data_IF_176669447432
#
_entry.id   IF_176669447432
#
_cell.length_a   1.000
_cell.length_b   1.000
_cell.length_c   1.000
_cell.angle_alpha   90.00
_cell.angle_beta   90.00
_cell.angle_gamma   90.00
#
_symmetry.space_group_name_H-M   'P 1'
#
loop_
_entity.id
_entity.type
_entity.pdbx_description
1 polymer ?
2 non-polymer ?
3 non-polymer ?
4 water ?
#
# COMPACT_ATOMS: atom_id res chain seq x y z
N UNK A 13 25.88 -1.71 2.25
CA UNK A 13 25.95 -3.01 1.58
C UNK A 13 25.19 -3.01 0.25
N UNK A 14 25.73 -3.69 -0.74
CA UNK A 14 25.00 -3.86 -2.00
C UNK A 14 24.29 -5.22 -2.03
N UNK A 15 23.02 -5.18 -2.40
CA UNK A 15 22.22 -6.39 -2.55
C UNK A 15 22.00 -6.67 -4.05
N UNK A 16 22.05 -7.93 -4.44
CA UNK A 16 21.84 -8.30 -5.85
C UNK A 16 20.38 -8.46 -6.25
N UNK A 17 19.53 -8.81 -5.30
CA UNK A 17 18.12 -9.03 -5.62
C UNK A 17 17.21 -8.85 -4.41
N UNK A 18 15.91 -8.89 -4.68
CA UNK A 18 14.88 -8.70 -3.66
C UNK A 18 15.00 -9.74 -2.54
N UNK A 19 15.29 -10.99 -2.90
CA UNK A 19 15.26 -12.04 -1.89
C UNK A 19 16.44 -11.88 -0.92
N UNK A 20 17.58 -11.42 -1.42
CA UNK A 20 18.73 -11.15 -0.56
C UNK A 20 18.42 -10.01 0.43
N UNK A 21 17.79 -8.93 -0.03
CA UNK A 21 17.42 -7.83 0.86
C UNK A 21 16.38 -8.29 1.90
N UNK A 22 15.32 -8.95 1.46
CA UNK A 22 14.33 -9.47 2.42
C UNK A 22 14.94 -10.41 3.46
N UNK A 23 15.83 -11.30 3.02
CA UNK A 23 16.45 -12.25 3.92
C UNK A 23 17.29 -11.56 5.01
N UNK A 24 18.04 -10.52 4.63
CA UNK A 24 18.87 -9.84 5.63
C UNK A 24 18.03 -9.03 6.61
N UNK A 25 16.94 -8.44 6.13
CA UNK A 25 15.99 -7.76 7.00
C UNK A 25 15.43 -8.73 8.04
N UNK A 26 14.95 -9.88 7.57
CA UNK A 26 14.38 -10.90 8.45
C UNK A 26 15.39 -11.39 9.49
N UNK A 27 16.58 -11.72 9.03
CA UNK A 27 17.64 -12.20 9.93
C UNK A 27 17.99 -11.21 11.04
N UNK A 28 18.30 -9.96 10.67
CA UNK A 28 18.66 -8.94 11.66
C UNK A 28 17.46 -8.51 12.51
N UNK A 29 16.25 -8.50 11.94
CA UNK A 29 15.08 -8.12 12.73
C UNK A 29 14.79 -9.16 13.81
N UNK A 30 14.91 -10.44 13.47
CA UNK A 30 14.62 -11.49 14.43
C UNK A 30 15.60 -11.43 15.60
N UNK A 31 16.88 -11.20 15.31
CA UNK A 31 17.88 -11.09 16.38
C UNK A 31 17.61 -9.87 17.29
N UNK A 32 17.24 -8.76 16.66
CA UNK A 32 16.97 -7.52 17.40
C UNK A 32 15.75 -7.65 18.31
N UNK A 33 14.65 -8.08 17.72
CA UNK A 33 13.40 -8.09 18.46
C UNK A 33 13.44 -9.11 19.61
N UNK A 34 14.17 -10.22 19.42
CA UNK A 34 14.27 -11.23 20.47
C UNK A 34 14.94 -10.69 21.75
N UNK A 35 15.81 -9.69 21.63
CA UNK A 35 16.51 -9.14 22.80
C UNK A 35 15.55 -8.50 23.82
N UNK A 36 14.34 -8.16 23.38
CA UNK A 36 13.40 -7.47 24.27
C UNK A 36 12.54 -8.46 25.06
N UNK A 37 12.58 -9.73 24.67
CA UNK A 37 11.73 -10.74 25.32
C UNK A 37 11.94 -10.85 26.84
N UNK A 38 13.18 -10.66 27.30
CA UNK A 38 13.50 -10.84 28.72
C UNK A 38 13.45 -9.55 29.52
N UNK A 39 12.99 -8.47 28.89
CA UNK A 39 12.89 -7.17 29.60
C UNK A 39 11.48 -6.95 30.12
N UNK A 40 11.33 -6.85 31.46
CA UNK A 40 9.99 -6.66 32.04
C UNK A 40 9.43 -5.29 31.68
N UNK A 41 8.12 -5.21 31.49
CA UNK A 41 7.47 -3.94 31.14
C UNK A 41 7.78 -2.85 32.19
N UNK A 42 7.98 -3.26 33.45
CA UNK A 42 8.20 -2.29 34.53
C UNK A 42 9.54 -1.54 34.34
N UNK A 43 10.41 -2.09 33.51
CA UNK A 43 11.69 -1.42 33.23
C UNK A 43 11.80 -0.84 31.81
N UNK A 44 10.69 -0.70 31.10
CA UNK A 44 10.78 -0.27 29.71
C UNK A 44 11.21 1.20 29.58
N UNK A 45 11.01 1.99 30.65
CA UNK A 45 11.32 3.42 30.59
C UNK A 45 12.54 3.75 31.44
N UNK A 46 13.32 2.72 31.79
CA UNK A 46 14.45 2.94 32.68
C UNK A 46 15.68 3.38 31.89
N UNK A 47 16.17 4.59 32.14
CA UNK A 47 17.37 5.12 31.48
C UNK A 47 18.62 4.96 32.35
N UNK A 48 19.74 4.55 31.74
CA UNK A 48 21.03 4.57 32.43
C UNK A 48 22.00 5.46 31.65
N UNK A 49 23.02 5.97 32.34
CA UNK A 49 24.03 6.84 31.73
C UNK A 49 24.84 6.14 30.66
N UNK A 50 25.05 4.84 30.82
CA UNK A 50 25.96 4.11 29.93
C UNK A 50 25.40 3.86 28.51
N UNK A 51 24.10 4.05 28.32
CA UNK A 51 23.44 3.75 27.04
C UNK A 51 22.41 4.83 26.71
N UNK A 52 22.28 5.27 25.46
CA UNK A 52 21.59 6.56 25.25
C UNK A 52 20.04 6.56 25.56
N UNK A 53 19.33 5.59 25.01
CA UNK A 53 17.86 5.48 25.06
C UNK A 53 17.34 4.42 26.06
N UNK A 54 16.06 4.54 26.43
CA UNK A 54 15.36 3.47 27.16
C UNK A 54 14.99 2.35 26.18
N UNK A 55 14.62 1.17 26.70
CA UNK A 55 14.18 0.08 25.82
C UNK A 55 12.98 0.49 24.97
N UNK A 56 12.00 1.17 25.59
CA UNK A 56 10.83 1.65 24.85
C UNK A 56 11.23 2.69 23.78
N UNK A 57 12.14 3.63 24.10
CA UNK A 57 12.64 4.57 23.09
C UNK A 57 13.40 3.91 21.94
N UNK A 58 14.19 2.89 22.28
CA UNK A 58 14.92 2.09 21.29
C UNK A 58 13.94 1.51 20.25
N UNK A 59 12.88 0.83 20.70
CA UNK A 59 11.85 0.32 19.77
C UNK A 59 11.10 1.45 19.05
N UNK A 60 10.80 2.53 19.77
CA UNK A 60 10.03 3.63 19.21
C UNK A 60 10.77 4.27 18.04
N UNK A 61 12.09 4.26 18.11
CA UNK A 61 12.90 4.83 17.03
C UNK A 61 12.70 4.03 15.73
N UNK A 62 12.66 2.70 15.86
CA UNK A 62 12.45 1.82 14.70
C UNK A 62 11.02 1.95 14.16
N UNK A 63 10.04 1.97 15.08
CA UNK A 63 8.65 2.16 14.66
C UNK A 63 8.54 3.50 13.92
N UNK A 64 9.21 4.53 14.44
CA UNK A 64 9.17 5.85 13.82
C UNK A 64 9.67 5.87 12.37
N UNK A 65 10.89 5.41 12.15
CA UNK A 65 11.48 5.46 10.83
C UNK A 65 10.79 4.50 9.84
N UNK A 66 10.45 3.29 10.28
CA UNK A 66 9.78 2.35 9.36
C UNK A 66 8.40 2.87 8.96
N UNK A 67 7.70 3.49 9.90
CA UNK A 67 6.41 4.12 9.58
C UNK A 67 6.58 5.22 8.53
N UNK A 68 7.59 6.07 8.70
CA UNK A 68 7.83 7.13 7.72
C UNK A 68 8.19 6.63 6.33
N UNK A 69 9.11 5.69 6.22
CA UNK A 69 9.50 5.17 4.90
C UNK A 69 8.25 4.58 4.20
N UNK A 70 7.46 3.79 4.92
CA UNK A 70 6.24 3.22 4.33
C UNK A 70 5.28 4.32 3.85
N UNK A 71 5.21 5.39 4.64
CA UNK A 71 4.31 6.50 4.32
C UNK A 71 4.79 7.28 3.10
N UNK A 72 6.10 7.50 2.97
CA UNK A 72 6.62 8.19 1.81
C UNK A 72 6.21 7.45 0.54
N UNK A 73 6.42 6.13 0.55
CA UNK A 73 6.10 5.30 -0.61
C UNK A 73 4.58 5.30 -0.92
N UNK A 74 3.76 5.11 0.11
CA UNK A 74 2.32 5.12 -0.06
C UNK A 74 1.82 6.47 -0.60
N UNK A 75 2.25 7.56 0.03
CA UNK A 75 1.87 8.90 -0.44
C UNK A 75 2.31 9.16 -1.86
N UNK A 76 3.53 8.75 -2.22
CA UNK A 76 4.00 9.03 -3.59
C UNK A 76 3.15 8.27 -4.60
N UNK A 77 2.84 7.01 -4.30
CA UNK A 77 1.96 6.23 -5.18
C UNK A 77 0.55 6.83 -5.24
N UNK A 78 0.11 7.43 -4.14
CA UNK A 78 -1.20 8.08 -4.05
C UNK A 78 -1.20 9.46 -4.71
N UNK A 79 -0.09 9.84 -5.32
CA UNK A 79 0.00 11.10 -6.04
C UNK A 79 0.11 12.34 -5.18
N UNK A 80 0.48 12.18 -3.91
CA UNK A 80 0.68 13.32 -3.00
C UNK A 80 2.10 13.84 -3.08
N UNK A 81 2.29 15.08 -2.70
CA UNK A 81 3.63 15.64 -2.59
C UNK A 81 4.26 15.16 -1.29
N UNK A 82 5.32 14.34 -1.35
CA UNK A 82 5.97 13.88 -0.13
C UNK A 82 7.03 14.89 0.34
N UNK A 83 6.85 15.43 1.53
CA UNK A 83 7.90 16.20 2.15
C UNK A 83 8.63 15.26 3.10
N UNK A 84 9.92 15.04 2.88
CA UNK A 84 10.71 14.24 3.81
C UNK A 84 11.55 15.16 4.71
N UNK A 85 11.90 14.72 5.92
CA UNK A 85 11.50 13.44 6.53
C UNK A 85 10.01 13.40 6.89
N UNK A 86 9.42 14.55 7.19
CA UNK A 86 7.99 14.61 7.45
C UNK A 86 7.48 16.02 7.16
N UNK A 87 6.17 16.22 7.25
CA UNK A 87 5.65 17.56 7.01
C UNK A 87 6.13 18.55 8.09
N UNK A 88 6.33 18.05 9.30
CA UNK A 88 6.59 18.92 10.44
C UNK A 88 8.09 19.13 10.76
N UNK A 89 8.96 18.26 10.23
CA UNK A 89 10.38 18.32 10.55
C UNK A 89 11.27 18.34 9.30
N UNK A 90 12.35 19.11 9.36
CA UNK A 90 13.31 19.21 8.27
C UNK A 90 14.50 18.29 8.49
N UNK A 91 15.32 18.09 7.46
CA UNK A 91 16.47 17.18 7.52
C UNK A 91 17.58 17.63 8.49
N UNK A 92 17.60 18.90 8.90
CA UNK A 92 18.52 19.40 9.92
C UNK A 92 17.86 19.46 11.30
N UNK A 93 16.73 18.79 11.42
CA UNK A 93 15.89 18.77 12.63
C UNK A 93 15.67 17.36 13.14
N UNK A 94 16.55 16.42 12.80
CA UNK A 94 16.31 15.03 13.13
C UNK A 94 16.20 14.84 14.66
N UNK A 95 16.99 15.59 15.44
CA UNK A 95 16.92 15.46 16.90
C UNK A 95 15.49 15.68 17.39
N UNK A 96 14.84 16.68 16.84
CA UNK A 96 13.45 16.96 17.20
C UNK A 96 12.49 15.88 16.68
N UNK A 97 12.78 15.33 15.51
CA UNK A 97 11.98 14.24 14.96
C UNK A 97 12.06 13.06 15.91
N UNK A 98 13.26 12.78 16.42
CA UNK A 98 13.44 11.65 17.35
C UNK A 98 12.66 11.88 18.65
N UNK A 99 12.66 13.11 19.16
CA UNK A 99 11.80 13.42 20.32
C UNK A 99 10.32 13.16 19.99
N UNK A 100 9.93 13.45 18.74
CA UNK A 100 8.56 13.23 18.32
C UNK A 100 8.27 11.72 18.21
N UNK A 101 9.22 10.91 17.68
CA UNK A 101 9.08 9.45 17.77
C UNK A 101 8.83 9.00 19.23
N UNK A 102 9.66 9.49 20.15
CA UNK A 102 9.52 9.09 21.56
C UNK A 102 8.15 9.51 22.12
N UNK A 103 7.77 10.74 21.85
CA UNK A 103 6.45 11.24 22.32
C UNK A 103 5.28 10.44 21.73
N UNK A 104 5.46 9.99 20.49
CA UNK A 104 4.35 9.40 19.75
C UNK A 104 4.19 7.89 20.01
N UNK A 105 5.30 7.20 20.31
CA UNK A 105 5.24 5.75 20.45
C UNK A 105 5.75 5.18 21.78
N UNK A 106 6.67 5.88 22.44
CA UNK A 106 7.40 5.24 23.54
C UNK A 106 6.55 4.99 24.78
N UNK A 107 5.37 5.61 24.87
CA UNK A 107 4.51 5.39 26.04
C UNK A 107 3.85 4.00 25.94
N UNK A 108 3.91 3.40 24.75
CA UNK A 108 3.39 2.05 24.54
C UNK A 108 4.19 1.03 25.33
N UNK A 109 3.58 -0.13 25.62
CA UNK A 109 4.33 -1.24 26.20
C UNK A 109 5.33 -1.82 25.19
N UNK A 110 6.32 -2.54 25.70
CA UNK A 110 7.22 -3.30 24.81
C UNK A 110 6.44 -4.27 23.91
N UNK A 111 5.47 -4.97 24.47
CA UNK A 111 4.67 -5.92 23.69
C UNK A 111 3.95 -5.22 22.52
N UNK A 112 3.37 -4.05 22.78
CA UNK A 112 2.68 -3.26 21.75
C UNK A 112 3.65 -2.70 20.68
N UNK A 113 4.81 -2.23 21.14
CA UNK A 113 5.86 -1.72 20.23
C UNK A 113 6.41 -2.84 19.37
N UNK A 114 6.64 -4.01 19.97
CA UNK A 114 7.13 -5.12 19.16
C UNK A 114 6.10 -5.54 18.09
N UNK A 115 4.83 -5.56 18.46
CA UNK A 115 3.76 -5.91 17.53
C UNK A 115 3.65 -4.89 16.39
N UNK A 116 3.76 -3.62 16.72
CA UNK A 116 3.68 -2.57 15.70
C UNK A 116 4.87 -2.64 14.74
N UNK A 117 6.06 -2.86 15.30
CA UNK A 117 7.26 -2.93 14.48
C UNK A 117 7.19 -4.14 13.55
N UNK A 118 6.66 -5.25 14.07
CA UNK A 118 6.54 -6.45 13.27
C UNK A 118 5.59 -6.23 12.11
N UNK A 119 4.48 -5.54 12.35
CA UNK A 119 3.56 -5.18 11.26
C UNK A 119 4.24 -4.34 10.19
N UNK A 120 5.03 -3.34 10.60
CA UNK A 120 5.78 -2.53 9.63
C UNK A 120 6.81 -3.36 8.84
N UNK A 121 7.51 -4.28 9.50
CA UNK A 121 8.46 -5.13 8.76
C UNK A 121 7.73 -6.00 7.70
N UNK A 122 6.61 -6.61 8.10
CA UNK A 122 5.80 -7.32 7.10
C UNK A 122 5.35 -6.43 5.94
N UNK A 123 4.97 -5.18 6.24
CA UNK A 123 4.59 -4.21 5.20
C UNK A 123 5.78 -3.85 4.31
N UNK A 124 6.97 -3.81 4.91
CA UNK A 124 8.18 -3.53 4.12
C UNK A 124 8.49 -4.69 3.14
N UNK A 125 8.19 -5.93 3.51
CA UNK A 125 8.35 -7.04 2.54
C UNK A 125 7.40 -6.83 1.36
N UNK A 126 6.17 -6.40 1.65
CA UNK A 126 5.21 -6.12 0.59
C UNK A 126 5.66 -4.94 -0.28
N UNK A 128 8.75 -3.99 -0.86
CA UNK A 128 9.82 -4.51 -1.68
C UNK A 128 9.27 -5.32 -2.87
N UNK A 129 8.34 -6.23 -2.60
CA UNK A 129 7.82 -7.08 -3.68
C UNK A 129 6.97 -6.29 -4.68
N UNK A 130 6.45 -5.14 -4.26
CA UNK A 130 5.64 -4.29 -5.14
C UNK A 130 6.46 -3.40 -6.07
N UNK A 131 7.76 -3.27 -5.79
CA UNK A 131 8.65 -2.47 -6.65
C UNK A 131 9.20 -3.30 -7.79
N UNK A 132 9.42 -2.69 -8.95
CA UNK A 132 10.17 -3.39 -9.99
C UNK A 132 11.63 -3.45 -9.54
N UNK A 133 12.44 -4.33 -10.14
CA UNK A 133 13.87 -4.34 -9.80
C UNK A 133 14.48 -2.97 -10.04
N UNK A 134 14.08 -2.34 -11.13
CA UNK A 134 14.61 -1.02 -11.48
C UNK A 134 14.25 0.04 -10.44
N UNK A 135 13.01 0.03 -9.97
CA UNK A 135 12.57 1.01 -8.98
C UNK A 135 13.31 0.82 -7.66
N UNK A 136 13.67 -0.43 -7.37
CA UNK A 136 14.29 -0.74 -6.08
C UNK A 136 15.80 -0.46 -6.13
N UNK A 137 16.44 -0.75 -7.26
CA UNK A 137 17.91 -0.82 -7.30
C UNK A 137 18.62 0.22 -8.15
N UNK A 138 17.87 1.15 -8.76
CA UNK A 138 18.47 2.19 -9.62
C UNK A 138 18.10 3.58 -9.12
N UNK A 139 18.97 4.58 -9.38
CA UNK A 139 18.68 5.94 -8.88
C UNK A 139 17.50 6.62 -9.59
N UNK A 140 16.90 7.60 -8.92
CA UNK A 140 15.93 8.50 -9.52
C UNK A 140 14.65 7.78 -9.93
N UNK A 142 12.22 7.07 -7.43
CA UNK A 142 11.23 7.66 -6.53
C UNK A 142 11.61 9.10 -6.21
N UNK A 143 10.65 10.00 -6.34
CA UNK A 143 10.87 11.39 -5.92
C UNK A 143 11.23 11.48 -4.44
N UNK A 144 10.62 10.66 -3.58
CA UNK A 144 10.95 10.75 -2.16
C UNK A 144 12.40 10.31 -1.89
N UNK A 145 12.91 9.34 -2.66
CA UNK A 145 14.29 8.94 -2.47
C UNK A 145 15.27 10.05 -2.89
N UNK A 146 14.97 10.73 -3.99
CA UNK A 146 15.77 11.88 -4.39
C UNK A 146 15.67 13.03 -3.39
N UNK A 147 14.49 13.17 -2.76
CA UNK A 147 14.22 14.29 -1.83
C UNK A 147 14.90 14.07 -0.49
N UNK A 148 15.01 12.81 -0.08
CA UNK A 148 15.48 12.47 1.27
C UNK A 148 17.00 12.59 1.40
N UNK A 149 17.72 12.51 0.29
CA UNK A 149 19.14 12.82 0.35
C UNK A 149 19.52 13.65 -0.85
N UNK A 150 19.44 14.96 -0.69
CA UNK A 150 19.68 15.88 -1.80
C UNK A 150 21.18 16.14 -2.07
N UNK A 151 22.02 15.87 -1.08
CA UNK A 151 23.46 15.99 -1.21
C UNK A 151 24.13 14.83 -1.97
N UNK A 152 23.46 13.68 -1.99
CA UNK A 152 23.99 12.50 -2.62
C UNK A 152 22.90 11.87 -3.47
N UNK A 153 23.17 10.70 -4.01
CA UNK A 153 22.17 9.96 -4.76
C UNK A 153 22.02 8.59 -4.11
N UNK A 154 20.82 8.31 -3.62
CA UNK A 154 20.53 7.02 -2.99
C UNK A 154 19.35 6.31 -3.62
N UNK A 155 19.53 5.03 -3.89
CA UNK A 155 18.46 4.18 -4.37
C UNK A 155 17.49 3.80 -3.25
N UNK A 156 16.28 3.40 -3.62
CA UNK A 156 15.30 2.95 -2.62
C UNK A 156 15.86 1.85 -1.70
N UNK A 157 16.58 0.86 -2.24
CA UNK A 157 17.00 -0.23 -1.36
C UNK A 157 17.94 0.29 -0.26
N UNK A 158 18.66 1.37 -0.55
CA UNK A 158 19.63 1.89 0.41
C UNK A 158 18.90 2.54 1.59
N UNK A 159 17.83 3.27 1.31
CA UNK A 159 16.97 3.78 2.38
C UNK A 159 16.33 2.67 3.21
N UNK A 160 15.95 1.57 2.56
CA UNK A 160 15.38 0.43 3.31
C UNK A 160 16.47 -0.19 4.22
N UNK A 161 17.65 -0.47 3.66
CA UNK A 161 18.78 -1.01 4.45
C UNK A 161 19.13 -0.13 5.64
N UNK A 162 19.24 1.18 5.40
CA UNK A 162 19.68 2.11 6.44
C UNK A 162 18.63 2.29 7.54
N UNK A 163 17.40 1.88 7.27
CA UNK A 163 16.31 2.04 8.25
C UNK A 163 15.81 0.71 8.81
N UNK A 164 16.47 -0.38 8.40
CA UNK A 164 16.16 -1.69 8.96
C UNK A 164 17.42 -2.42 9.38
N UNK A 165 18.08 -3.04 8.42
CA UNK A 165 19.25 -3.85 8.69
C UNK A 165 20.30 -3.14 9.56
N UNK A 166 20.67 -1.93 9.18
CA UNK A 166 21.76 -1.23 9.89
C UNK A 166 21.39 -0.92 11.35
N UNK A 167 20.24 -0.25 11.59
CA UNK A 167 19.93 0.04 12.99
C UNK A 167 19.52 -1.21 13.80
N UNK A 168 18.96 -2.22 13.13
CA UNK A 168 18.65 -3.46 13.85
C UNK A 168 19.93 -4.09 14.42
N UNK A 169 21.07 -3.83 13.78
CA UNK A 169 22.34 -4.27 14.35
C UNK A 169 22.84 -3.30 15.43
N UNK A 170 22.88 -2.00 15.15
CA UNK A 170 23.47 -1.09 16.12
C UNK A 170 22.60 -0.96 17.38
N UNK A 171 21.28 -0.94 17.22
CA UNK A 171 20.40 -0.77 18.37
C UNK A 171 20.25 -2.08 19.13
N UNK A 172 20.53 -3.19 18.47
CA UNK A 172 20.66 -4.45 19.19
C UNK A 172 21.86 -4.38 20.15
N UNK A 173 22.98 -3.87 19.68
CA UNK A 173 24.15 -3.70 20.56
C UNK A 173 23.83 -2.80 21.77
N UNK A 174 23.10 -1.72 21.54
CA UNK A 174 22.69 -0.84 22.65
C UNK A 174 21.87 -1.60 23.70
N UNK A 175 20.83 -2.32 23.25
CA UNK A 175 19.93 -2.96 24.22
C UNK A 175 20.66 -4.08 24.98
N UNK A 176 21.61 -4.77 24.32
CA UNK A 176 22.38 -5.79 25.03
C UNK A 176 23.24 -5.16 26.13
N UNK A 177 23.83 -4.00 25.84
CA UNK A 177 24.65 -3.29 26.80
C UNK A 177 23.78 -2.85 28.01
N UNK A 178 22.60 -2.34 27.69
CA UNK A 178 21.62 -1.91 28.68
C UNK A 178 21.21 -3.08 29.56
N UNK A 179 20.94 -4.24 28.95
CA UNK A 179 20.49 -5.40 29.72
C UNK A 179 21.56 -5.92 30.71
N UNK A 180 22.82 -5.95 30.29
CA UNK A 180 23.91 -6.41 31.16
C UNK A 180 24.05 -5.54 32.41
N UNK A 181 23.75 -4.26 32.30
CA UNK A 181 23.87 -3.34 33.43
C UNK A 181 22.62 -3.38 34.31
N UNK A 182 21.45 -3.47 33.70
CA UNK A 182 20.20 -3.26 34.42
C UNK A 182 19.53 -4.51 34.99
N UNK A 183 19.56 -5.62 34.26
CA UNK A 183 18.70 -6.75 34.64
C UNK A 183 19.26 -7.57 35.80
N UNK B 13 -26.19 -2.35 -1.26
CA UNK B 13 -25.67 -2.76 0.05
C UNK B 13 -25.14 -1.59 0.86
N UNK B 14 -25.63 -1.45 2.09
CA UNK B 14 -25.13 -0.43 2.98
C UNK B 14 -23.94 -0.97 3.78
N UNK B 15 -22.93 -0.14 3.95
CA UNK B 15 -21.80 -0.45 4.81
C UNK B 15 -21.85 0.48 6.02
N UNK B 16 -21.52 -0.01 7.20
CA UNK B 16 -21.55 0.80 8.42
C UNK B 16 -20.28 1.63 8.59
N UNK B 17 -19.16 1.08 8.13
CA UNK B 17 -17.87 1.72 8.38
C UNK B 17 -16.81 1.27 7.37
N UNK B 18 -15.65 1.90 7.45
CA UNK B 18 -14.55 1.63 6.54
C UNK B 18 -14.13 0.16 6.57
N UNK B 19 -14.01 -0.43 7.75
CA UNK B 19 -13.46 -1.78 7.84
C UNK B 19 -14.38 -2.84 7.21
N UNK B 20 -15.69 -2.65 7.32
CA UNK B 20 -16.65 -3.52 6.65
C UNK B 20 -16.50 -3.46 5.12
N UNK B 21 -16.35 -2.24 4.60
CA UNK B 21 -16.19 -2.06 3.16
C UNK B 21 -14.88 -2.70 2.69
N UNK B 22 -13.79 -2.43 3.42
CA UNK B 22 -12.47 -2.97 3.03
C UNK B 22 -12.45 -4.48 3.10
N UNK B 23 -13.13 -5.01 4.10
CA UNK B 23 -13.18 -6.44 4.31
C UNK B 23 -13.90 -7.16 3.14
N UNK B 24 -15.01 -6.59 2.71
CA UNK B 24 -15.81 -7.18 1.62
C UNK B 24 -15.08 -7.08 0.27
N UNK B 25 -14.39 -5.96 0.06
CA UNK B 25 -13.53 -5.83 -1.13
C UNK B 25 -12.46 -6.90 -1.13
N UNK B 26 -11.76 -7.04 0.01
CA UNK B 26 -10.71 -8.04 0.06
C UNK B 26 -11.23 -9.46 -0.20
N UNK B 27 -12.34 -9.79 0.44
CA UNK B 27 -12.91 -11.13 0.33
C UNK B 27 -13.31 -11.47 -1.10
N UNK B 28 -14.04 -10.57 -1.75
CA UNK B 28 -14.54 -10.87 -3.09
C UNK B 28 -13.41 -10.78 -4.11
N UNK B 29 -12.47 -9.87 -3.89
CA UNK B 29 -11.36 -9.72 -4.82
C UNK B 29 -10.47 -10.96 -4.77
N UNK B 30 -10.19 -11.54 -3.59
CA UNK B 30 -9.36 -12.74 -3.53
C UNK B 30 -10.03 -13.93 -4.22
N UNK B 31 -11.35 -14.05 -4.07
CA UNK B 31 -12.04 -15.16 -4.72
C UNK B 31 -12.06 -14.95 -6.24
N UNK B 32 -12.15 -13.70 -6.67
CA UNK B 32 -12.22 -13.40 -8.10
C UNK B 32 -10.87 -13.71 -8.76
N UNK B 33 -9.82 -13.19 -8.14
CA UNK B 33 -8.49 -13.26 -8.73
C UNK B 33 -7.97 -14.72 -8.69
N UNK B 34 -8.36 -15.51 -7.68
CA UNK B 34 -7.90 -16.91 -7.60
C UNK B 34 -8.42 -17.76 -8.78
N UNK B 35 -9.56 -17.38 -9.37
CA UNK B 35 -10.09 -18.13 -10.51
C UNK B 35 -9.16 -18.09 -11.72
N UNK B 36 -8.28 -17.09 -11.78
CA UNK B 36 -7.40 -16.97 -12.94
C UNK B 36 -6.10 -17.78 -12.77
N UNK B 37 -5.85 -18.35 -11.58
CA UNK B 37 -4.64 -19.13 -11.29
C UNK B 37 -4.33 -20.20 -12.37
N UNK B 38 -5.34 -20.98 -12.72
CA UNK B 38 -5.18 -22.14 -13.61
C UNK B 38 -5.51 -21.85 -15.08
N UNK B 39 -5.62 -20.57 -15.45
CA UNK B 39 -5.82 -20.24 -16.87
C UNK B 39 -4.48 -20.03 -17.58
N UNK B 40 -4.15 -20.91 -18.55
CA UNK B 40 -2.89 -20.78 -19.29
C UNK B 40 -2.80 -19.43 -20.01
N UNK B 41 -1.63 -18.79 -20.00
CA UNK B 41 -1.48 -17.52 -20.69
C UNK B 41 -1.79 -17.61 -22.18
N UNK B 42 -1.55 -18.78 -22.78
CA UNK B 42 -1.84 -18.96 -24.21
C UNK B 42 -3.34 -18.91 -24.53
N UNK B 43 -4.19 -19.01 -23.51
CA UNK B 43 -5.64 -18.96 -23.74
C UNK B 43 -6.29 -17.65 -23.25
N UNK B 44 -5.47 -16.67 -22.88
CA UNK B 44 -5.98 -15.42 -22.28
C UNK B 44 -6.90 -14.66 -23.24
N UNK B 45 -6.71 -14.86 -24.55
CA UNK B 45 -7.49 -14.15 -25.55
C UNK B 45 -8.51 -15.09 -26.24
N UNK B 46 -8.72 -16.29 -25.69
CA UNK B 46 -9.66 -17.25 -26.24
C UNK B 46 -11.13 -16.89 -25.94
N UNK B 47 -11.88 -16.64 -26.99
CA UNK B 47 -13.30 -16.29 -26.85
C UNK B 47 -14.18 -17.48 -27.21
N UNK B 48 -15.23 -17.68 -26.42
CA UNK B 48 -16.28 -18.65 -26.76
C UNK B 48 -17.63 -17.93 -26.83
N UNK B 49 -18.57 -18.49 -27.58
CA UNK B 49 -19.91 -17.90 -27.69
C UNK B 49 -20.70 -17.80 -26.38
N UNK B 50 -20.47 -18.73 -25.47
CA UNK B 50 -21.32 -18.82 -24.27
C UNK B 50 -21.01 -17.77 -23.20
N UNK B 51 -19.91 -17.04 -23.37
CA UNK B 51 -19.45 -16.09 -22.36
C UNK B 51 -18.91 -14.85 -23.06
N UNK B 52 -19.35 -13.68 -22.63
CA UNK B 52 -19.10 -12.44 -23.39
C UNK B 52 -17.63 -12.09 -23.64
N UNK B 53 -16.82 -12.16 -22.59
CA UNK B 53 -15.43 -11.69 -22.68
C UNK B 53 -14.40 -12.82 -22.62
N UNK B 54 -13.18 -12.54 -23.07
CA UNK B 54 -12.03 -13.44 -22.84
C UNK B 54 -11.52 -13.23 -21.40
N UNK B 55 -10.62 -14.11 -20.91
CA UNK B 55 -10.03 -13.89 -19.57
C UNK B 55 -9.31 -12.53 -19.48
N UNK B 56 -8.50 -12.20 -20.48
CA UNK B 56 -7.81 -10.92 -20.47
C UNK B 56 -8.80 -9.76 -20.50
N UNK B 57 -9.87 -9.84 -21.30
CA UNK B 57 -10.87 -8.78 -21.34
C UNK B 57 -11.64 -8.63 -20.01
N UNK B 58 -11.87 -9.77 -19.34
CA UNK B 58 -12.56 -9.80 -18.06
C UNK B 58 -11.74 -9.01 -17.01
N UNK B 59 -10.45 -9.31 -16.95
CA UNK B 59 -9.54 -8.54 -16.08
C UNK B 59 -9.42 -7.07 -16.50
N UNK B 60 -9.36 -6.83 -17.81
CA UNK B 60 -9.16 -5.47 -18.34
C UNK B 60 -10.31 -4.55 -17.93
N UNK B 61 -11.50 -5.10 -17.81
CA UNK B 61 -12.68 -4.34 -17.44
C UNK B 61 -12.53 -3.81 -16.02
N UNK B 62 -12.04 -4.66 -15.12
CA UNK B 62 -11.82 -4.25 -13.72
C UNK B 62 -10.68 -3.24 -13.65
N UNK B 63 -9.59 -3.50 -14.38
CA UNK B 63 -8.45 -2.56 -14.40
C UNK B 63 -8.95 -1.20 -14.88
N UNK B 64 -9.76 -1.22 -15.93
CA UNK B 64 -10.30 0.00 -16.50
C UNK B 64 -11.14 0.82 -15.53
N UNK B 65 -12.13 0.20 -14.90
CA UNK B 65 -12.99 0.97 -13.99
C UNK B 65 -12.27 1.41 -12.73
N UNK B 66 -11.44 0.52 -12.16
CA UNK B 66 -10.79 0.89 -10.90
C UNK B 66 -9.80 2.03 -11.15
N UNK B 67 -9.16 2.01 -12.32
CA UNK B 67 -8.23 3.08 -12.70
C UNK B 67 -8.97 4.40 -12.75
N UNK B 68 -10.17 4.41 -13.34
CA UNK B 68 -10.96 5.65 -13.44
C UNK B 68 -11.38 6.19 -12.09
N UNK B 69 -11.91 5.33 -11.22
CA UNK B 69 -12.33 5.79 -9.88
C UNK B 69 -11.19 6.49 -9.13
N UNK B 70 -10.03 5.83 -9.08
CA UNK B 70 -8.84 6.40 -8.47
C UNK B 70 -8.44 7.71 -9.16
N UNK B 71 -8.63 7.79 -10.47
CA UNK B 71 -8.26 8.99 -11.21
C UNK B 71 -9.22 10.17 -10.88
N UNK B 72 -10.52 9.89 -10.79
CA UNK B 72 -11.50 10.92 -10.43
C UNK B 72 -11.12 11.57 -9.11
N UNK B 73 -10.78 10.71 -8.16
CA UNK B 73 -10.50 11.19 -6.82
C UNK B 73 -9.19 11.98 -6.79
N UNK B 74 -8.18 11.49 -7.50
CA UNK B 74 -6.89 12.15 -7.54
C UNK B 74 -6.97 13.50 -8.28
N UNK B 75 -7.63 13.51 -9.43
CA UNK B 75 -7.75 14.75 -10.20
C UNK B 75 -8.53 15.82 -9.42
N UNK B 76 -9.62 15.43 -8.76
CA UNK B 76 -10.42 16.38 -8.01
C UNK B 76 -9.65 16.95 -6.83
N UNK B 77 -8.89 16.10 -6.14
CA UNK B 77 -8.05 16.57 -5.02
C UNK B 77 -6.98 17.58 -5.49
N UNK B 78 -6.50 17.40 -6.71
CA UNK B 78 -5.54 18.33 -7.32
C UNK B 78 -6.20 19.55 -7.95
N UNK B 79 -7.49 19.75 -7.71
CA UNK B 79 -8.19 20.90 -8.22
C UNK B 79 -8.48 20.89 -9.71
N UNK B 80 -8.22 19.77 -10.38
CA UNK B 80 -8.50 19.67 -11.80
C UNK B 80 -9.98 19.41 -12.01
N UNK B 81 -10.47 19.67 -13.22
CA UNK B 81 -11.84 19.34 -13.53
C UNK B 81 -11.93 17.86 -13.93
N UNK B 82 -12.88 17.15 -13.34
CA UNK B 82 -13.03 15.73 -13.62
C UNK B 82 -14.21 15.53 -14.54
N UNK B 83 -13.95 14.90 -15.68
CA UNK B 83 -15.04 14.50 -16.55
C UNK B 83 -15.30 13.04 -16.29
N UNK B 84 -16.51 12.70 -15.85
CA UNK B 84 -16.86 11.29 -15.71
C UNK B 84 -17.80 10.85 -16.82
N UNK B 85 -17.77 9.56 -17.20
CA UNK B 85 -16.87 8.52 -16.68
C UNK B 85 -15.40 8.72 -17.10
N UNK B 86 -15.18 9.31 -18.27
CA UNK B 86 -13.82 9.62 -18.67
C UNK B 86 -13.79 10.84 -19.58
N UNK B 87 -12.59 11.26 -19.95
CA UNK B 87 -12.41 12.42 -20.83
C UNK B 87 -13.05 12.21 -22.22
N UNK B 88 -12.90 11.01 -22.76
CA UNK B 88 -13.34 10.75 -24.12
C UNK B 88 -14.73 10.09 -24.23
N UNK B 89 -15.31 9.61 -23.12
CA UNK B 89 -16.62 8.94 -23.23
C UNK B 89 -17.65 9.49 -22.24
N UNK B 90 -18.90 9.60 -22.68
CA UNK B 90 -19.98 10.05 -21.79
C UNK B 90 -20.73 8.86 -21.16
N UNK B 91 -21.59 9.18 -20.20
CA UNK B 91 -22.33 8.15 -19.46
C UNK B 91 -23.34 7.37 -20.32
N UNK B 92 -23.68 7.89 -21.51
CA UNK B 92 -24.53 7.18 -22.46
C UNK B 92 -23.71 6.47 -23.50
N UNK B 93 -22.42 6.33 -23.21
CA UNK B 93 -21.45 5.69 -24.10
C UNK B 93 -20.66 4.56 -23.44
N UNK B 94 -21.22 3.97 -22.39
CA UNK B 94 -20.48 2.95 -21.64
C UNK B 94 -20.05 1.79 -22.56
N UNK B 95 -20.85 1.46 -23.58
CA UNK B 95 -20.48 0.40 -24.49
C UNK B 95 -19.15 0.68 -25.17
N UNK B 96 -18.97 1.92 -25.61
CA UNK B 96 -17.73 2.31 -26.24
C UNK B 96 -16.59 2.37 -25.24
N UNK B 97 -16.91 2.79 -24.02
CA UNK B 97 -15.89 2.82 -22.96
C UNK B 97 -15.36 1.41 -22.69
N UNK B 98 -16.25 0.41 -22.76
CA UNK B 98 -15.88 -0.96 -22.46
C UNK B 98 -14.97 -1.48 -23.55
N UNK B 99 -15.23 -1.10 -24.79
CA UNK B 99 -14.36 -1.51 -25.89
C UNK B 99 -13.00 -0.85 -25.72
N UNK B 100 -13.02 0.39 -25.23
CA UNK B 100 -11.78 1.12 -24.96
C UNK B 100 -10.95 0.48 -23.81
N UNK B 101 -11.62 -0.06 -22.78
CA UNK B 101 -10.89 -0.82 -21.74
C UNK B 101 -10.15 -1.98 -22.40
N UNK B 102 -10.86 -2.70 -23.27
CA UNK B 102 -10.27 -3.83 -23.97
C UNK B 102 -9.09 -3.36 -24.83
N UNK B 103 -9.29 -2.31 -25.61
CA UNK B 103 -8.21 -1.79 -26.48
C UNK B 103 -6.99 -1.32 -25.67
N UNK B 104 -7.24 -0.77 -24.50
CA UNK B 104 -6.17 -0.18 -23.70
C UNK B 104 -5.41 -1.21 -22.87
N UNK B 105 -6.08 -2.24 -22.35
CA UNK B 105 -5.44 -3.15 -21.43
C UNK B 105 -5.39 -4.62 -21.82
N UNK B 106 -6.26 -5.12 -22.71
CA UNK B 106 -6.40 -6.58 -22.79
C UNK B 106 -5.23 -7.28 -23.50
N UNK B 107 -4.40 -6.53 -24.22
CA UNK B 107 -3.24 -7.13 -24.90
C UNK B 107 -2.21 -7.63 -23.86
N UNK B 108 -2.30 -7.14 -22.62
CA UNK B 108 -1.37 -7.53 -21.57
C UNK B 108 -1.51 -9.00 -21.14
N UNK B 109 -0.45 -9.56 -20.56
CA UNK B 109 -0.53 -10.91 -19.99
C UNK B 109 -1.50 -10.94 -18.81
N UNK B 110 -2.03 -12.13 -18.53
CA UNK B 110 -2.81 -12.28 -17.31
C UNK B 110 -1.99 -11.86 -16.08
N UNK B 111 -0.71 -12.23 -16.06
CA UNK B 111 0.14 -11.89 -14.91
C UNK B 111 0.20 -10.37 -14.70
N UNK B 112 0.37 -9.65 -15.80
CA UNK B 112 0.49 -8.21 -15.71
C UNK B 112 -0.85 -7.57 -15.36
N UNK B 113 -1.93 -8.07 -15.94
CA UNK B 113 -3.26 -7.55 -15.61
C UNK B 113 -3.60 -7.77 -14.15
N UNK B 114 -3.29 -8.96 -13.63
CA UNK B 114 -3.53 -9.21 -12.21
C UNK B 114 -2.68 -8.30 -11.32
N UNK B 115 -1.44 -8.08 -11.71
CA UNK B 115 -0.58 -7.19 -10.95
C UNK B 115 -1.13 -5.75 -10.91
N UNK B 116 -1.57 -5.22 -12.04
CA UNK B 116 -2.17 -3.87 -12.08
C UNK B 116 -3.46 -3.78 -11.27
N UNK B 117 -4.30 -4.80 -11.37
CA UNK B 117 -5.57 -4.80 -10.63
C UNK B 117 -5.31 -4.84 -9.12
N UNK B 118 -4.36 -5.69 -8.72
CA UNK B 118 -4.01 -5.80 -7.32
C UNK B 118 -3.46 -4.47 -6.80
N UNK B 119 -2.63 -3.83 -7.61
CA UNK B 119 -2.12 -2.51 -7.23
C UNK B 119 -3.26 -1.51 -7.03
N UNK B 120 -4.24 -1.50 -7.94
CA UNK B 120 -5.40 -0.61 -7.84
C UNK B 120 -6.24 -0.90 -6.60
N UNK B 121 -6.40 -2.16 -6.27
CA UNK B 121 -7.17 -2.48 -5.05
C UNK B 121 -6.39 -2.02 -3.80
N UNK B 122 -5.06 -2.23 -3.75
CA UNK B 122 -4.27 -1.62 -2.66
C UNK B 122 -4.48 -0.10 -2.57
N UNK B 123 -4.58 0.57 -3.73
CA UNK B 123 -4.76 2.02 -3.75
C UNK B 123 -6.18 2.41 -3.30
N UNK B 124 -7.14 1.53 -3.57
CA UNK B 124 -8.51 1.76 -3.11
C UNK B 124 -8.58 1.64 -1.57
N UNK B 125 -7.83 0.74 -0.97
CA UNK B 125 -7.80 0.72 0.50
C UNK B 125 -7.25 2.04 1.04
N UNK B 126 -6.17 2.52 0.42
CA UNK B 126 -5.58 3.79 0.83
C UNK B 126 -6.56 4.96 0.67
N UNK B 128 -9.85 4.78 0.63
CA UNK B 128 -10.88 4.63 1.67
C UNK B 128 -10.41 5.19 3.02
N UNK B 129 -9.18 4.85 3.40
CA UNK B 129 -8.65 5.31 4.68
C UNK B 129 -8.31 6.81 4.69
N UNK B 130 -8.11 7.38 3.50
CA UNK B 130 -7.79 8.80 3.34
C UNK B 130 -9.03 9.68 3.52
N UNK B 131 -10.21 9.10 3.29
CA UNK B 131 -11.47 9.85 3.38
C UNK B 131 -11.99 9.99 4.81
N UNK B 132 -12.62 11.11 5.14
CA UNK B 132 -13.31 11.16 6.45
C UNK B 132 -14.54 10.25 6.33
N UNK B 133 -15.11 9.84 7.47
CA UNK B 133 -16.35 9.06 7.44
C UNK B 133 -17.46 9.81 6.69
N UNK B 134 -17.52 11.13 6.90
CA UNK B 134 -18.50 11.97 6.18
C UNK B 134 -18.26 11.92 4.67
N UNK B 135 -17.01 12.05 4.25
CA UNK B 135 -16.68 12.04 2.81
C UNK B 135 -17.04 10.72 2.15
N UNK B 136 -16.95 9.64 2.91
CA UNK B 136 -17.17 8.31 2.38
C UNK B 136 -18.65 7.92 2.37
N UNK B 137 -19.38 8.33 3.40
CA UNK B 137 -20.70 7.78 3.66
C UNK B 137 -21.87 8.76 3.57
N UNK B 138 -21.61 10.02 3.22
CA UNK B 138 -22.67 11.05 3.15
C UNK B 138 -22.73 11.69 1.76
N UNK B 139 -23.91 12.20 1.40
CA UNK B 139 -24.09 12.77 0.05
C UNK B 139 -23.31 14.07 -0.18
N UNK B 140 -22.94 14.33 -1.43
CA UNK B 140 -22.48 15.65 -1.86
C UNK B 140 -21.12 16.04 -1.30
N UNK B 142 -18.17 14.83 -2.83
CA UNK B 142 -17.27 14.85 -3.98
C UNK B 142 -18.00 15.35 -5.20
N UNK B 143 -17.40 16.32 -5.88
CA UNK B 143 -17.93 16.78 -7.15
C UNK B 143 -18.07 15.61 -8.12
N UNK B 144 -17.09 14.71 -8.17
CA UNK B 144 -17.14 13.64 -9.16
C UNK B 144 -18.30 12.67 -8.90
N UNK B 145 -18.61 12.45 -7.63
CA UNK B 145 -19.73 11.57 -7.25
C UNK B 145 -21.09 12.20 -7.56
N UNK B 146 -21.18 13.53 -7.48
CA UNK B 146 -22.43 14.18 -7.83
C UNK B 146 -22.63 14.22 -9.35
N UNK B 147 -21.59 14.51 -10.13
CA UNK B 147 -21.77 14.65 -11.56
C UNK B 147 -21.81 13.30 -12.26
N UNK B 148 -21.54 12.23 -11.51
CA UNK B 148 -21.60 10.88 -12.08
C UNK B 148 -23.04 10.33 -12.16
N UNK B 149 -24.02 11.09 -11.66
CA UNK B 149 -25.42 10.67 -11.72
C UNK B 149 -26.32 11.78 -12.27
N UNK B 150 -27.45 11.42 -12.89
CA UNK B 150 -28.37 12.45 -13.37
C UNK B 150 -29.41 12.80 -12.33
N UNK B 151 -30.10 11.79 -11.80
CA UNK B 151 -31.14 12.01 -10.83
C UNK B 151 -30.79 11.46 -9.44
N UNK B 152 -30.21 10.26 -9.43
CA UNK B 152 -29.91 9.59 -8.17
C UNK B 152 -28.86 10.35 -7.38
N UNK B 153 -28.91 10.21 -6.06
CA UNK B 153 -27.87 10.75 -5.17
C UNK B 153 -27.07 9.58 -4.60
N UNK B 154 -25.81 9.48 -5.00
CA UNK B 154 -24.92 8.40 -4.55
C UNK B 154 -23.75 8.91 -3.72
N UNK B 155 -23.54 8.26 -2.58
CA UNK B 155 -22.34 8.48 -1.76
C UNK B 155 -21.10 7.85 -2.41
N UNK B 156 -19.91 8.35 -2.03
CA UNK B 156 -18.65 7.78 -2.53
C UNK B 156 -18.57 6.26 -2.39
N UNK B 157 -18.99 5.72 -1.25
CA UNK B 157 -18.85 4.27 -1.03
C UNK B 157 -19.65 3.42 -2.01
N UNK B 158 -20.74 3.96 -2.54
CA UNK B 158 -21.54 3.21 -3.50
C UNK B 158 -20.77 3.04 -4.81
N UNK B 159 -20.05 4.08 -5.21
CA UNK B 159 -19.22 3.98 -6.41
C UNK B 159 -18.09 2.97 -6.21
N UNK B 160 -17.53 2.91 -5.00
CA UNK B 160 -16.51 1.93 -4.72
C UNK B 160 -17.11 0.53 -4.78
N UNK B 161 -18.25 0.36 -4.10
CA UNK B 161 -18.92 -0.94 -4.11
C UNK B 161 -19.25 -1.47 -5.52
N UNK B 162 -19.88 -0.65 -6.35
CA UNK B 162 -20.29 -1.12 -7.68
C UNK B 162 -19.12 -1.31 -8.63
N UNK B 163 -17.93 -0.85 -8.26
CA UNK B 163 -16.75 -1.05 -9.10
C UNK B 163 -15.72 -2.03 -8.51
N UNK B 164 -16.07 -2.65 -7.38
CA UNK B 164 -15.22 -3.66 -6.78
C UNK B 164 -16.04 -4.91 -6.38
N UNK B 165 -16.66 -4.86 -5.20
CA UNK B 165 -17.49 -5.98 -4.71
C UNK B 165 -18.47 -6.58 -5.75
N UNK B 166 -19.29 -5.74 -6.38
CA UNK B 166 -20.35 -6.23 -7.27
C UNK B 166 -19.75 -6.94 -8.49
N UNK B 167 -18.87 -6.27 -9.24
CA UNK B 167 -18.32 -6.98 -10.42
C UNK B 167 -17.39 -8.14 -10.05
N UNK B 168 -16.69 -8.10 -8.92
CA UNK B 168 -15.87 -9.24 -8.54
C UNK B 168 -16.73 -10.50 -8.35
N UNK B 169 -18.01 -10.31 -8.01
CA UNK B 169 -18.90 -11.48 -7.89
C UNK B 169 -19.44 -11.92 -9.25
N UNK B 170 -19.95 -10.98 -10.04
CA UNK B 170 -20.58 -11.36 -11.30
C UNK B 170 -19.53 -11.83 -12.32
N UNK B 171 -18.40 -11.13 -12.41
CA UNK B 171 -17.37 -11.53 -13.39
C UNK B 171 -16.62 -12.77 -12.94
N UNK B 172 -16.64 -13.06 -11.64
CA UNK B 172 -16.20 -14.36 -11.15
C UNK B 172 -17.08 -15.46 -11.72
N UNK B 173 -18.40 -15.26 -11.69
CA UNK B 173 -19.32 -16.25 -12.25
C UNK B 173 -19.05 -16.46 -13.74
N UNK B 174 -18.76 -15.37 -14.46
CA UNK B 174 -18.43 -15.48 -15.89
C UNK B 174 -17.16 -16.30 -16.14
N UNK B 175 -16.07 -15.98 -15.46
CA UNK B 175 -14.83 -16.71 -15.72
C UNK B 175 -14.92 -18.19 -15.33
N UNK B 176 -15.70 -18.48 -14.28
CA UNK B 176 -15.94 -19.88 -13.93
C UNK B 176 -16.68 -20.63 -15.04
N UNK B 177 -17.66 -20.00 -15.64
CA UNK B 177 -18.39 -20.64 -16.74
C UNK B 177 -17.43 -20.89 -17.90
N UNK B 178 -16.62 -19.87 -18.21
CA UNK B 178 -15.64 -19.95 -19.29
C UNK B 178 -14.67 -21.12 -19.06
N UNK B 179 -14.13 -21.23 -17.84
CA UNK B 179 -13.17 -22.30 -17.55
C UNK B 179 -13.76 -23.69 -17.75
N UNK B 180 -15.02 -23.86 -17.35
CA UNK B 180 -15.61 -25.20 -17.46
C UNK B 180 -15.72 -25.64 -18.92
N UNK B 181 -15.97 -24.69 -19.81
CA UNK B 181 -16.10 -25.02 -21.22
C UNK B 181 -14.73 -25.18 -21.89
N UNK B 182 -13.79 -24.30 -21.55
CA UNK B 182 -12.55 -24.20 -22.32
C UNK B 182 -11.42 -25.08 -21.78
N UNK B 183 -11.23 -25.15 -20.46
CA UNK B 183 -9.98 -25.75 -20.00
C UNK B 183 -9.96 -27.25 -20.23
#
# INVERSE_FOLDING_TARGET
XRGSHHHHHHGSRVYENKEELKSEINKTFEKYIAEFDNIPESLKDKRIDEVDRTPAENLAYQVGWTTLVLKWEEDERNGLQVKTPSDEFKWNQLGELYQWFTDTYAYLSLQELKSKLNENINSIYVXIDSLSDEELFKPHXRKWADDATKTAVWEVYKFIHVNTVAPFKTFRNKIRKWKKIVL
XRGSHHHHHHGSRVYENKEELKSEINKTFEKYIAEFDNIPESLKDKRIDEVDRTPAENLAYQVGWTTLVLKWEEDERNGLQVKTPSDEFKWNQLGELYQWFTDTYAYLSLQELKSKLNENINSIYVXIDSLSDEELFKPHXRKWADDATKTAVWEVYKFIHVNTVAPFKTFRNKIRKWKKIVL
#
